data_IF_395526843960
#
_entry.id   IF_395526843960
#
_cell.length_a   1.000
_cell.length_b   1.000
_cell.length_c   1.000
_cell.angle_alpha   90.00
_cell.angle_beta   90.00
_cell.angle_gamma   90.00
#
_symmetry.space_group_name_H-M   'P 1'
#
loop_
_entity.id
_entity.type
_entity.pdbx_description
1 polymer ?
#
# COMPACT_ATOMS: atom_id res chain seq x y z
N UNK A 1 -34.97 6.60 57.49
CA UNK A 1 -33.98 7.08 57.03
C UNK A 1 -33.19 6.37 55.68
N UNK A 2 -33.49 6.57 54.92
CA UNK A 2 -33.12 5.51 53.37
C UNK A 2 -31.41 6.64 52.77
N UNK A 3 -30.43 6.26 53.29
CA UNK A 3 -29.66 6.75 52.70
C UNK A 3 -28.82 6.02 51.45
N UNK A 4 -29.62 6.86 50.45
CA UNK A 4 -29.25 6.23 49.04
C UNK A 4 -27.61 6.65 48.39
N UNK A 5 -26.76 4.90 48.08
CA UNK A 5 -25.66 5.77 47.73
C UNK A 5 -26.15 5.89 45.99
N UNK A 6 -25.07 6.75 45.64
CA UNK A 6 -25.04 7.35 44.08
C UNK A 6 -23.72 6.87 43.63
N UNK A 7 -23.88 5.99 42.87
CA UNK A 7 -22.93 5.10 42.44
C UNK A 7 -22.51 6.49 40.88
N UNK A 8 -21.75 7.18 41.15
CA UNK A 8 -21.19 7.80 40.25
C UNK A 8 -20.13 6.83 39.17
N UNK A 9 -20.95 6.42 38.22
CA UNK A 9 -20.17 5.79 37.27
C UNK A 9 -18.92 6.95 36.42
N UNK A 10 -18.23 6.59 36.62
CA UNK A 10 -16.55 6.85 36.11
C UNK A 10 -16.37 6.66 34.87
N UNK A 11 -17.08 7.76 33.93
CA UNK A 11 -16.73 7.67 32.71
C UNK A 11 -15.16 7.94 32.57
N UNK A 12 -14.43 6.35 31.96
CA UNK A 12 -13.16 6.45 31.49
C UNK A 12 -12.92 7.30 30.26
N UNK A 13 -12.60 8.71 30.45
CA UNK A 13 -12.28 9.36 29.39
C UNK A 13 -11.40 8.77 28.31
N UNK A 14 -11.89 8.06 27.53
CA UNK A 14 -11.06 7.50 26.01
C UNK A 14 -10.04 8.65 25.72
N UNK A 15 -8.99 8.48 26.27
CA UNK A 15 -8.15 9.16 25.31
C UNK A 15 -8.08 9.32 23.86
N UNK A 16 -8.34 10.34 23.22
CA UNK A 16 -8.57 10.16 21.91
C UNK A 16 -7.03 10.25 21.38
N UNK A 17 -7.04 8.87 20.23
CA UNK A 17 -6.07 9.20 19.63
C UNK A 17 -5.48 10.79 18.25
N UNK A 18 -4.45 11.13 18.42
CA UNK A 18 -4.22 12.13 18.00
C UNK A 18 -3.74 11.97 16.91
N UNK A 19 -4.72 12.79 15.77
CA UNK A 19 -4.03 12.58 14.36
C UNK A 19 -3.30 14.00 14.25
N UNK A 20 -2.36 13.88 13.76
CA UNK A 20 -1.64 14.97 13.42
C UNK A 20 -1.01 15.17 11.73
N UNK A 21 -0.91 16.31 11.10
CA UNK A 21 -0.72 16.49 9.81
C UNK A 21 0.52 16.95 10.01
N UNK A 22 2.10 15.84 9.52
CA UNK A 22 2.54 16.36 9.25
C UNK A 22 3.26 17.28 8.00
N UNK A 23 2.63 16.54 6.97
CA UNK A 23 2.29 17.50 5.46
C UNK A 23 1.82 18.00 4.79
N UNK A 24 1.09 19.09 4.32
CA UNK A 24 0.19 19.05 3.00
C UNK A 24 0.73 19.13 1.48
N UNK A 25 0.28 18.22 0.67
CA UNK A 25 0.30 18.37 -0.92
C UNK A 25 0.43 19.25 -1.42
N UNK A 26 0.66 20.45 -2.27
CA UNK A 26 0.01 20.79 -3.21
C UNK A 26 0.33 22.77 -2.23
N UNK A 27 1.02 22.78 -1.25
CA UNK A 27 1.49 23.68 -0.50
C UNK A 27 2.42 24.51 -1.28
N UNK A 28 2.98 24.03 -2.51
CA UNK A 28 3.79 25.16 -3.08
C UNK A 28 3.43 24.66 -4.71
N UNK A 29 2.72 26.00 -5.80
CA UNK A 29 2.78 25.56 -6.69
C UNK A 29 3.98 26.55 -7.75
N UNK A 30 3.87 26.05 -8.74
CA UNK A 30 4.32 26.55 -10.44
C UNK A 30 3.62 26.51 -11.44
N UNK A 31 3.40 27.65 -11.62
CA UNK A 31 2.38 27.92 -12.42
C UNK A 31 0.64 27.50 -11.54
N UNK A 32 0.35 26.67 -12.79
CA UNK A 32 -1.11 25.77 -13.09
C UNK A 32 -0.68 24.38 -12.00
N UNK A 33 0.32 23.79 -11.84
CA UNK A 33 0.85 22.43 -11.07
C UNK A 33 1.73 22.72 -9.54
N UNK A 34 1.28 21.29 -8.67
CA UNK A 34 1.87 21.75 -7.40
C UNK A 34 3.18 21.19 -7.58
N UNK A 35 4.21 22.51 -6.91
CA UNK A 35 5.53 21.90 -7.89
C UNK A 35 6.05 20.81 -6.09
N UNK A 36 5.50 20.78 -5.52
CA UNK A 36 5.63 19.71 -3.69
C UNK A 36 4.77 18.28 -4.68
N UNK A 37 4.94 18.60 -5.49
CA UNK A 37 3.53 16.86 -5.68
C UNK A 37 2.38 16.93 -5.45
N UNK A 38 1.29 16.24 -5.46
CA UNK A 38 -0.25 15.98 -5.10
C UNK A 38 -1.14 14.51 -5.36
N UNK A 39 -1.58 13.89 -4.23
CA UNK A 39 -2.00 12.43 -4.66
C UNK A 39 -0.84 11.19 -4.20
N UNK A 40 -0.45 11.39 -3.33
CA UNK A 40 0.78 10.26 -2.76
C UNK A 40 -0.59 8.73 -2.85
N UNK A 41 -0.34 8.17 -3.85
CA UNK A 41 -1.04 6.73 -3.83
C UNK A 41 -0.30 5.50 -2.44
N UNK A 42 0.90 5.86 -2.56
CA UNK A 42 2.00 4.50 -1.73
C UNK A 42 2.19 5.26 -0.22
N UNK A 43 2.59 4.45 0.34
CA UNK A 43 2.91 4.19 1.28
C UNK A 43 4.49 4.58 2.02
N UNK A 44 4.60 5.39 3.29
CA UNK A 44 5.69 5.40 3.36
C UNK A 44 7.16 4.82 3.39
N UNK A 45 8.37 4.76 3.25
CA UNK A 45 9.50 4.50 3.65
C UNK A 45 10.10 5.10 4.92
N UNK A 46 10.74 4.64 5.51
CA UNK A 46 11.21 5.45 6.50
C UNK A 46 13.01 4.98 7.20
N UNK A 47 13.64 6.21 6.99
CA UNK A 47 15.09 5.45 6.92
C UNK A 47 15.38 5.40 9.10
N UNK A 48 16.67 5.30 9.14
CA UNK A 48 17.06 5.05 10.45
C UNK A 48 17.12 6.58 11.35
N UNK A 49 16.99 7.76 10.29
CA UNK A 49 17.21 8.18 11.15
C UNK A 49 16.17 9.13 11.22
N UNK A 50 14.89 8.72 10.89
CA UNK A 50 13.69 9.06 11.31
C UNK A 50 12.65 9.62 9.66
N UNK A 51 13.57 10.06 8.63
CA UNK A 51 13.06 10.50 7.78
C UNK A 51 12.12 9.67 6.71
N UNK A 52 11.05 10.33 6.44
CA UNK A 52 9.72 9.48 5.35
C UNK A 52 10.39 10.26 4.13
N UNK A 53 10.28 8.98 3.50
CA UNK A 53 10.77 9.32 1.41
C UNK A 53 8.74 8.32 0.92
N UNK A 54 8.73 8.84 -0.09
CA UNK A 54 7.08 9.09 -0.56
C UNK A 54 7.76 9.30 -2.32
N UNK A 55 6.27 9.20 -2.84
CA UNK A 55 5.92 9.29 -4.65
C UNK A 55 4.45 10.21 -4.41
N UNK A 56 4.16 10.62 -5.32
CA UNK A 56 3.07 11.83 -5.60
C UNK A 56 2.97 11.07 -6.90
N UNK A 57 1.91 10.86 -7.35
CA UNK A 57 1.60 10.16 -8.49
C UNK A 57 0.93 11.60 -9.66
N UNK A 58 1.25 13.22 -8.48
CA UNK A 58 0.98 13.93 -10.25
C UNK A 58 1.73 15.48 -9.60
N UNK A 59 1.80 16.54 -9.71
CA UNK A 59 2.73 17.34 -9.67
C UNK A 59 4.20 17.21 -10.38
N UNK A 60 4.89 18.09 -9.60
CA UNK A 60 6.21 18.43 -9.86
C UNK A 60 6.04 19.24 -11.36
N UNK A 61 7.33 19.43 -11.74
CA UNK A 61 7.53 20.43 -12.72
C UNK A 61 6.70 20.04 -14.11
N UNK A 62 6.08 19.14 -14.58
CA UNK A 62 5.57 18.04 -15.68
C UNK A 62 4.27 17.66 -15.10
N UNK A 63 3.93 17.79 -13.88
CA UNK A 63 2.47 16.98 -13.84
C UNK A 63 2.61 15.77 -13.87
N UNK A 64 3.83 15.33 -13.71
CA UNK A 64 3.82 13.73 -13.69
C UNK A 64 4.50 13.00 -13.01
N UNK A 65 3.91 13.75 -11.44
CA UNK A 65 4.73 12.81 -10.01
C UNK A 65 5.77 13.15 -9.52
N UNK A 66 6.49 13.07 -8.50
CA UNK A 66 7.20 13.53 -7.52
C UNK A 66 7.89 11.97 -6.85
N UNK A 67 9.46 12.49 -6.55
CA UNK A 67 9.81 11.82 -5.52
C UNK A 67 10.58 12.54 -4.25
N UNK A 68 9.84 12.25 -3.21
CA UNK A 68 9.91 13.17 -2.36
C UNK A 68 11.00 12.56 -0.79
N UNK A 69 11.58 13.55 -0.39
CA UNK A 69 12.09 13.02 1.64
C UNK A 69 10.87 14.06 2.01
N UNK A 70 10.93 13.58 3.25
CA UNK A 70 10.06 14.77 4.74
C UNK A 70 11.32 14.29 5.92
N UNK A 71 11.41 15.14 5.95
CA UNK A 71 12.92 14.97 7.45
C UNK A 71 12.26 14.38 8.33
N UNK A 72 12.53 14.06 9.70
CA UNK A 72 11.69 14.22 11.12
C UNK A 72 11.46 15.17 11.72
N UNK A 73 12.45 16.53 10.92
CA UNK A 73 12.31 17.58 11.49
C UNK A 73 10.73 18.12 11.14
N UNK A 74 10.04 17.62 9.73
CA UNK A 74 8.87 17.80 9.05
C UNK A 74 9.55 18.75 7.80
N UNK A 75 10.98 19.00 7.33
CA UNK A 75 11.46 19.80 6.85
C UNK A 75 11.22 18.88 4.73
N UNK A 76 10.11 19.38 4.34
CA UNK A 76 10.02 18.61 3.29
C UNK A 76 11.82 18.83 1.72
N UNK A 77 11.40 17.94 1.12
CA UNK A 77 12.85 18.03 -0.12
C UNK A 77 12.17 17.25 -0.92
N UNK A 78 12.43 17.78 -2.67
CA UNK A 78 11.77 17.18 -3.48
C UNK A 78 13.00 16.80 -4.25
N UNK A 79 13.11 15.16 -4.43
CA UNK A 79 14.47 14.39 -4.96
C UNK A 79 14.17 14.61 -6.73
N UNK A 80 12.94 14.37 -6.93
CA UNK A 80 12.86 14.19 -7.90
C UNK A 80 11.33 14.86 -8.84
N UNK A 81 11.48 14.66 -10.00
CA UNK A 81 9.72 15.37 -10.58
C UNK A 81 10.07 14.77 -11.93
N UNK A 82 9.42 13.71 -12.08
CA UNK A 82 9.10 13.15 -13.28
C UNK A 82 8.86 14.05 -14.81
N UNK A 83 9.36 13.23 -15.71
CA UNK A 83 9.05 13.15 -17.19
C UNK A 83 8.54 12.68 -17.98
N UNK A 84 8.08 12.54 -19.07
CA UNK A 84 7.99 11.53 -19.97
C UNK A 84 8.71 10.16 -20.12
N UNK A 85 10.03 11.25 -20.54
CA UNK A 85 11.31 10.19 -20.83
C UNK A 85 11.58 9.89 -19.83
N UNK A 86 11.33 9.73 -18.24
CA UNK A 86 12.47 9.17 -17.35
C UNK A 86 10.95 8.59 -16.48
N UNK A 87 9.77 8.47 -16.73
CA UNK A 87 8.85 7.99 -16.38
C UNK A 87 7.49 8.85 -16.17
N UNK A 88 6.68 8.36 -14.88
CA UNK A 88 5.10 9.10 -15.29
C UNK A 88 4.68 8.35 -13.78
N UNK A 89 3.48 9.10 -13.22
CA UNK A 89 2.61 8.75 -12.50
C UNK A 89 2.97 7.75 -11.40
N UNK A 90 3.63 7.66 -10.31
CA UNK A 90 4.80 6.72 -9.05
C UNK A 90 3.61 6.19 -8.25
N UNK A 91 3.00 5.10 -8.90
CA UNK A 91 1.73 4.32 -8.03
C UNK A 91 2.49 4.19 -6.95
N UNK A 92 3.37 3.59 -7.45
CA UNK A 92 4.30 2.49 -5.84
C UNK A 92 5.03 3.39 -5.27
N UNK A 93 5.15 3.30 -3.99
CA UNK A 93 6.66 3.62 -2.93
C UNK A 93 7.79 3.61 -3.44
N UNK A 94 8.73 4.16 -2.43
CA UNK A 94 9.92 3.32 -2.64
C UNK A 94 10.38 2.23 -1.47
N UNK A 95 11.45 1.57 -2.14
CA UNK A 95 12.18 1.05 -1.08
C UNK A 95 13.27 1.50 -0.46
N UNK A 96 14.05 2.04 0.32
CA UNK A 96 15.10 2.49 0.94
C UNK A 96 16.28 1.47 1.24
N UNK A 97 17.39 1.31 0.77
CA UNK A 97 18.41 0.57 0.92
C UNK A 97 19.29 1.31 2.31
N UNK A 98 20.10 0.20 3.16
CA UNK A 98 21.30 0.31 4.22
C UNK A 98 21.96 1.68 3.84
N UNK A 99 22.45 1.73 2.55
CA UNK A 99 23.10 3.20 1.55
C UNK A 99 22.47 4.38 1.74
N UNK A 100 21.00 3.99 1.88
CA UNK A 100 20.26 5.51 1.52
C UNK A 100 19.77 5.71 -0.08
N UNK A 101 19.97 4.12 -0.84
CA UNK A 101 19.51 4.36 -2.10
C UNK A 101 18.15 3.96 -2.11
N UNK A 102 17.20 4.93 -2.90
CA UNK A 102 15.99 4.94 -3.17
C UNK A 102 15.88 4.20 -4.40
N UNK A 103 14.97 2.73 -4.48
CA UNK A 103 13.94 1.93 -5.96
C UNK A 103 12.79 2.33 -5.78
N UNK A 104 12.24 2.60 -7.03
CA UNK A 104 10.52 2.75 -7.10
C UNK A 104 10.75 2.42 -8.32
N UNK A 105 8.87 2.67 -8.34
CA UNK A 105 8.61 2.31 -10.02
C UNK A 105 7.44 3.36 -10.16
N UNK A 106 8.16 4.03 -11.57
CA UNK A 106 6.93 4.95 -12.45
C UNK A 106 5.93 3.86 -13.34
N UNK A 107 4.26 4.09 -13.12
CA UNK A 107 3.75 3.38 -13.95
C UNK A 107 3.43 3.67 -15.60
N UNK A 108 3.68 5.13 -15.44
CA UNK A 108 3.79 4.98 -16.83
C UNK A 108 5.00 6.02 -17.69
N UNK A 109 5.08 6.33 -18.84
CA UNK A 109 6.27 7.41 -19.46
C UNK A 109 7.67 5.80 -19.57
N UNK A 110 8.25 7.09 -19.53
CA UNK A 110 9.69 6.06 -20.24
C UNK A 110 9.75 6.03 -21.49
N UNK A 111 10.65 5.52 -22.37
CA UNK A 111 10.93 5.63 -23.83
C UNK A 111 9.35 4.38 -24.51
N UNK A 112 9.26 3.87 -23.76
CA UNK A 112 8.15 3.07 -24.29
C UNK A 112 6.69 3.14 -23.97
N UNK A 113 6.09 4.06 -23.03
CA UNK A 113 5.39 4.40 -22.30
C UNK A 113 4.61 3.52 -20.97
N UNK A 114 5.76 2.12 -21.01
CA UNK A 114 5.41 1.09 -20.09
C UNK A 114 5.57 1.13 -18.68
N UNK A 115 6.14 2.73 -18.55
CA UNK A 115 6.29 2.24 -17.00
C UNK A 115 8.07 1.95 -16.91
N UNK A 116 8.69 2.34 -15.81
CA UNK A 116 10.00 2.43 -15.19
C UNK A 116 10.35 2.08 -14.05
N UNK A 117 11.20 1.09 -14.08
CA UNK A 117 12.33 1.15 -12.46
C UNK A 117 13.14 2.20 -12.55
N UNK A 118 13.69 2.95 -11.34
CA UNK A 118 14.27 3.80 -11.17
C UNK A 118 15.63 3.66 -9.68
N UNK A 119 16.43 3.87 -9.52
CA UNK A 119 16.81 4.55 -8.58
C UNK A 119 17.67 5.76 -8.01
N UNK A 120 17.52 6.75 -7.10
CA UNK A 120 17.88 7.66 -6.80
C UNK A 120 19.03 7.20 -5.68
N UNK A 121 20.33 7.35 -5.83
CA UNK A 121 21.34 7.24 -4.90
C UNK A 121 21.37 8.12 -3.78
N UNK A 122 22.56 7.79 -2.50
CA UNK A 122 22.40 8.30 -1.37
C UNK A 122 23.42 9.75 -1.53
N UNK A 123 23.76 10.60 -2.93
CA UNK A 123 23.94 11.62 -3.38
C UNK A 123 22.40 12.87 -3.86
N UNK A 124 21.36 11.88 -4.42
CA UNK A 124 20.46 12.71 -4.74
C UNK A 124 20.52 12.26 -6.52
N UNK A 125 21.31 10.96 -6.77
CA UNK A 125 21.63 11.34 -8.50
C UNK A 125 20.19 10.40 -8.66
N UNK A 126 19.68 10.44 -9.74
CA UNK A 126 18.36 9.57 -10.03
C UNK A 126 18.87 9.00 -11.28
N UNK A 127 18.76 7.64 -11.70
CA UNK A 127 18.58 6.94 -12.97
C UNK A 127 17.48 5.94 -13.11
N UNK A 128 17.17 6.30 -14.79
CA UNK A 128 16.11 4.39 -15.01
C UNK A 128 17.18 3.38 -15.06
N UNK A 129 16.60 2.33 -13.76
CA UNK A 129 17.66 0.88 -13.92
C UNK A 129 17.25 0.22 -15.02
N UNK A 130 15.64 -0.07 -15.41
CA UNK A 130 15.35 -0.81 -16.37
C UNK A 130 13.71 0.15 -16.83
N UNK A 131 13.72 -0.04 -18.15
CA UNK A 131 12.21 0.06 -19.18
C UNK A 131 11.72 -1.43 -19.39
N UNK A 132 9.90 -0.70 -19.41
CA UNK A 132 9.52 -2.08 -19.11
C UNK A 132 8.81 -2.25 -20.59
N UNK A 133 9.09 -3.28 -21.58
CA UNK A 133 8.76 -3.53 -23.08
C UNK A 133 7.24 -3.61 -23.05
N UNK A 134 6.43 -3.76 -22.41
CA UNK A 134 5.47 -4.73 -22.50
C UNK A 134 5.72 -6.04 -22.56
N UNK A 135 6.08 -6.86 -23.16
CA UNK A 135 6.10 -8.13 -23.22
C UNK A 135 7.09 -8.67 -22.00
N UNK A 136 7.58 -8.16 -21.06
CA UNK A 136 8.37 -8.19 -19.71
C UNK A 136 7.83 -7.88 -18.54
N UNK A 137 6.38 -7.25 -19.00
CA UNK A 137 5.44 -6.10 -17.87
C UNK A 137 4.97 -5.20 -18.57
N UNK A 138 4.31 -4.17 -18.13
CA UNK A 138 4.03 -2.54 -17.97
C UNK A 138 2.96 -2.48 -17.13
N UNK A 139 2.96 -1.37 -16.32
CA UNK A 139 1.96 -0.24 -15.47
C UNK A 139 2.69 -1.59 -14.26
N UNK A 140 3.95 -1.29 -13.73
CA UNK A 140 4.28 -1.59 -12.61
C UNK A 140 3.90 -0.65 -11.76
N UNK A 141 3.01 -0.87 -10.31
CA UNK A 141 2.69 0.00 -9.51
C UNK A 141 2.60 -0.62 -8.08
N UNK A 142 3.69 -1.74 -7.93
CA UNK A 142 3.67 -1.91 -6.47
C UNK A 142 5.11 -1.77 -5.82
N UNK A 143 5.50 -1.01 -4.44
CA UNK A 143 6.89 -1.07 -4.06
C UNK A 143 7.66 -2.97 -4.02
N UNK A 144 8.63 -2.14 -4.01
CA UNK A 144 9.45 -3.51 -4.39
C UNK A 144 9.88 -4.27 -3.05
N UNK A 145 9.97 -5.28 -3.28
CA UNK A 145 10.95 -6.02 -2.08
C UNK A 145 11.86 -6.78 -2.16
N UNK A 146 12.96 -6.82 -1.48
CA UNK A 146 14.16 -6.96 -1.77
C UNK A 146 14.99 -8.77 -0.73
N UNK A 147 15.73 -9.51 -1.79
CA UNK A 147 16.17 -10.50 -0.77
C UNK A 147 17.65 -10.19 -0.07
N UNK A 148 17.97 -11.34 0.68
CA UNK A 148 18.98 -11.24 1.46
C UNK A 148 20.56 -10.87 -0.03
N UNK A 149 20.46 -11.13 -1.03
CA UNK A 149 21.51 -11.28 -2.32
C UNK A 149 21.06 -10.15 -2.36
N UNK A 150 20.25 -8.57 -2.48
CA UNK A 150 20.11 -7.63 -2.81
C UNK A 150 18.87 -8.02 -4.03
N UNK A 151 18.28 -9.00 -4.78
CA UNK A 151 17.81 -8.89 -5.80
C UNK A 151 16.07 -8.42 -5.36
N UNK A 152 15.82 -7.21 -6.48
CA UNK A 152 14.18 -6.93 -6.31
C UNK A 152 13.36 -7.81 -6.72
N UNK A 153 12.03 -7.87 -6.07
CA UNK A 153 10.81 -8.59 -6.69
C UNK A 153 9.82 -7.35 -7.02
N UNK A 154 8.90 -7.15 -7.47
CA UNK A 154 7.79 -6.65 -7.93
C UNK A 154 6.93 -7.28 -8.90
N UNK A 155 5.60 -6.58 -9.55
CA UNK A 155 4.96 -7.00 -10.24
C UNK A 155 4.51 -6.18 -10.93
N UNK A 156 3.61 -6.30 -12.16
CA UNK A 156 3.52 -4.86 -13.03
C UNK A 156 1.94 -5.49 -13.47
N UNK A 157 0.63 -4.40 -13.33
CA UNK A 157 -0.17 -4.70 -13.66
C UNK A 157 -0.80 -4.84 -14.78
N UNK A 158 -0.41 -4.94 -15.83
CA UNK A 158 -0.58 -5.89 -17.12
C UNK A 158 0.73 -5.80 -18.14
N UNK A 159 0.94 -6.13 -19.12
CA UNK A 159 1.74 -6.60 -19.92
C UNK A 159 2.19 -8.50 -20.05
N UNK A 160 3.40 -8.66 -20.06
CA UNK A 160 3.89 -10.19 -19.81
C UNK A 160 3.01 -10.81 -21.22
N UNK A 161 3.20 -12.30 -21.41
CA UNK A 161 2.68 -12.76 -21.92
C UNK A 161 1.32 -12.71 -22.81
N UNK A 162 0.54 -12.35 -21.61
CA UNK A 162 -0.99 -12.40 -21.81
C UNK A 162 -1.61 -11.32 -21.44
N UNK A 163 -0.97 -9.97 -21.45
CA UNK A 163 -1.10 -9.00 -21.12
C UNK A 163 -1.68 -8.49 -19.68
N UNK A 164 -1.85 -9.73 -19.08
CA UNK A 164 -2.35 -9.68 -17.62
C UNK A 164 -1.69 -9.48 -16.74
N UNK A 165 -0.62 -9.06 -16.63
CA UNK A 165 0.45 -8.88 -15.40
C UNK A 165 1.69 -9.91 -15.65
N UNK A 166 2.56 -9.16 -15.02
CA UNK A 166 3.60 -10.28 -14.29
C UNK A 166 4.51 -10.23 -13.01
N UNK A 167 5.18 -11.33 -12.71
CA UNK A 167 5.78 -11.46 -11.49
C UNK A 167 7.30 -10.81 -11.82
N UNK A 168 8.47 -9.97 -11.83
CA UNK A 168 9.59 -9.64 -12.07
C UNK A 168 10.57 -10.07 -11.00
N UNK A 169 11.60 -10.27 -11.42
CA UNK A 169 12.95 -10.26 -10.63
C UNK A 169 14.05 -9.26 -11.07
N UNK A 170 14.50 -8.39 -10.26
CA UNK A 170 15.73 -7.59 -10.81
C UNK A 170 17.01 -7.73 -9.84
N UNK A 171 18.08 -8.33 -10.77
CA UNK A 171 19.69 -8.03 -10.15
C UNK A 171 19.99 -7.18 -9.54
N UNK A 172 21.06 -7.05 -8.64
CA UNK A 172 22.00 -5.52 -8.19
C UNK A 172 22.80 -5.40 -9.50
N UNK A 173 23.12 -6.13 -10.47
CA UNK A 173 23.46 -5.55 -12.08
C UNK A 173 22.68 -5.08 -13.26
N UNK A 174 21.61 -4.66 -12.56
CA UNK A 174 20.40 -4.45 -13.59
C UNK A 174 19.58 -5.18 -14.59
N UNK A 175 20.06 -6.61 -14.50
CA UNK A 175 19.27 -7.88 -15.39
C UNK A 175 17.66 -7.93 -14.99
N UNK A 176 16.63 -7.59 -15.36
CA UNK A 176 15.23 -8.04 -15.06
C UNK A 176 14.88 -9.66 -15.89
N UNK A 177 14.23 -10.26 -15.14
CA UNK A 177 13.68 -11.29 -15.54
C UNK A 177 12.13 -11.64 -14.94
N UNK A 178 11.59 -11.77 -16.06
CA UNK A 178 9.99 -12.60 -15.95
C UNK A 178 10.09 -13.47 -15.00
N UNK A 179 9.57 -13.93 -13.66
CA UNK A 179 9.16 -14.70 -13.22
C UNK A 179 7.87 -16.09 -13.38
N UNK A 180 7.36 -14.85 -13.93
CA UNK A 180 5.70 -14.94 -14.09
C UNK A 180 5.04 -14.11 -14.63
N UNK A 181 4.21 -14.61 -15.97
CA UNK A 181 3.27 -14.20 -16.92
C UNK A 181 1.55 -14.81 -16.51
N UNK A 182 1.14 -13.99 -15.66
CA UNK A 182 -0.37 -14.14 -15.17
C UNK A 182 -1.47 -14.28 -16.22
N UNK A 183 -2.24 -15.64 -16.69
CA UNK A 183 -2.85 -16.03 -17.90
C UNK A 183 -4.30 -16.00 -17.54
N UNK A 184 -5.08 -15.38 -16.43
CA UNK A 184 -6.49 -15.31 -16.31
C UNK A 184 -6.73 -16.44 -15.02
N UNK A 185 -6.39 -17.63 -15.56
CA UNK A 185 -7.22 -18.90 -14.34
C UNK A 185 -6.48 -18.35 -13.04
N UNK A 186 -4.86 -18.46 -13.30
CA UNK A 186 -4.58 -17.96 -12.31
C UNK A 186 -4.18 -17.32 -11.63
N UNK A 187 -4.94 -15.58 -12.06
CA UNK A 187 -5.08 -14.62 -11.79
C UNK A 187 -4.91 -13.22 -12.70
N UNK A 188 -5.33 -12.45 -12.56
CA UNK A 188 -4.84 -11.06 -13.29
C UNK A 188 -5.00 -9.85 -12.59
N UNK A 189 -4.03 -8.90 -13.34
CA UNK A 189 -4.02 -7.70 -12.79
C UNK A 189 -3.80 -7.31 -11.42
N UNK A 190 -2.24 -7.68 -10.91
CA UNK A 190 -1.47 -7.81 -9.57
C UNK A 190 -1.22 -6.58 -9.54
N UNK A 191 -1.56 -5.83 -8.15
CA UNK A 191 -1.63 -4.58 -8.13
C UNK A 191 -0.21 -4.41 -6.88
N UNK A 192 -1.00 -5.35 -5.68
CA UNK A 192 -0.23 -5.28 -4.53
C UNK A 192 1.64 -5.53 -4.28
N UNK A 193 2.24 -4.77 -3.64
CA UNK A 193 3.53 -5.43 -3.29
C UNK A 193 3.72 -7.23 -2.71
N UNK A 194 4.73 -8.05 -2.81
CA UNK A 194 5.23 -9.19 -2.54
C UNK A 194 5.75 -9.10 -1.31
N UNK A 195 4.90 -10.67 -1.10
CA UNK A 195 5.41 -11.26 0.69
C UNK A 195 6.59 -11.59 0.52
N UNK A 196 8.00 -11.69 0.66
CA UNK A 196 8.95 -12.84 0.14
C UNK A 196 9.01 -13.32 1.80
N UNK A 197 8.94 -14.72 1.71
CA UNK A 197 9.62 -15.57 2.97
C UNK A 197 10.49 -16.22 2.99
N UNK A 198 11.46 -16.67 4.23
CA UNK A 198 12.52 -17.19 4.39
C UNK A 198 13.23 -18.17 3.29
N UNK A 199 12.15 -19.18 2.88
CA UNK A 199 12.79 -20.13 1.76
C UNK A 199 12.03 -19.82 0.39
N UNK A 200 11.91 -18.10 -0.04
CA UNK A 200 12.21 -17.77 -1.07
C UNK A 200 11.10 -17.70 -1.95
N UNK A 201 9.69 -18.34 -1.11
CA UNK A 201 8.25 -17.87 -2.09
C UNK A 201 7.74 -16.57 -1.99
N UNK A 202 7.60 -16.07 -2.91
CA UNK A 202 6.78 -14.91 -3.22
C UNK A 202 5.27 -15.02 -2.96
N UNK A 203 4.57 -14.09 -2.44
CA UNK A 203 2.95 -14.24 -1.87
C UNK A 203 2.68 -13.15 -2.33
N UNK A 204 1.18 -13.03 -3.42
CA UNK A 204 0.46 -11.60 -3.44
C UNK A 204 -0.60 -12.02 -4.07
N UNK A 205 -1.44 -10.99 -4.52
CA UNK A 205 -2.90 -10.99 -4.85
C UNK A 205 -3.02 -10.64 -6.12
N UNK A 206 -3.97 -10.91 -6.88
CA UNK A 206 -4.01 -10.58 -8.01
C UNK A 206 -5.71 -9.54 -8.25
N UNK A 207 -6.51 -8.57 -8.50
CA UNK A 207 -7.21 -7.92 -8.46
C UNK A 207 -8.55 -8.04 -9.32
N UNK A 208 -8.22 -9.39 -10.20
CA UNK A 208 -8.96 -10.32 -11.11
C UNK A 208 -8.12 -11.63 -11.40
N UNK A 209 -9.18 -12.04 -12.24
CA UNK A 209 -8.77 -13.61 -12.60
C UNK A 209 -9.00 -14.58 -11.46
N UNK A 210 -8.98 -15.65 -11.50
CA UNK A 210 -8.97 -16.73 -10.96
C UNK A 210 -10.44 -17.44 -11.59
N UNK A 211 -11.10 -19.04 -11.52
CA UNK A 211 -12.45 -19.33 -11.83
C UNK A 211 -13.20 -18.28 -11.61
N UNK A 212 -13.64 -17.57 -10.67
CA UNK A 212 -15.10 -16.95 -10.88
C UNK A 212 -14.47 -15.53 -11.11
N UNK A 213 -13.65 -14.91 -11.93
CA UNK A 213 -12.47 -13.40 -11.85
C UNK A 213 -12.89 -12.19 -11.05
N UNK A 214 -13.03 -12.90 -9.57
CA UNK A 214 -12.57 -11.88 -8.34
C UNK A 214 -11.62 -11.41 -7.85
N UNK A 215 -10.60 -11.86 -8.47
CA UNK A 215 -9.23 -12.32 -7.90
C UNK A 215 -8.46 -13.53 -7.08
N UNK A 216 -7.31 -13.34 -7.35
CA UNK A 216 -6.32 -14.58 -5.75
C UNK A 216 -5.63 -14.29 -5.31
N UNK A 217 -5.39 -14.89 -4.33
CA UNK A 217 -4.18 -15.10 -3.78
C UNK A 217 -3.35 -16.55 -4.49
N UNK A 218 -2.36 -16.13 -4.32
CA UNK A 218 -0.90 -16.69 -5.01
C UNK A 218 0.14 -16.82 -4.39
N UNK A 219 1.04 -17.79 -4.55
CA UNK A 219 2.54 -18.17 -4.01
C UNK A 219 2.93 -18.91 -5.39
N UNK A 220 3.88 -18.12 -5.47
CA UNK A 220 5.47 -18.60 -6.49
C UNK A 220 6.28 -18.99 -5.59
N UNK A 221 6.84 -20.51 -6.38
CA UNK A 221 7.73 -20.91 -5.78
C UNK A 221 9.27 -20.40 -6.12
N UNK A 222 10.13 -20.70 -5.49
CA UNK A 222 11.65 -20.32 -6.12
C UNK A 222 12.46 -21.14 -7.42
N UNK A 223 11.23 -22.33 -7.72
CA UNK A 223 11.70 -22.75 -9.07
C UNK A 223 10.70 -22.38 -10.48
N UNK A 224 9.73 -21.47 -10.14
CA UNK A 224 8.86 -20.77 -11.00
C UNK A 224 7.65 -21.28 -11.09
N UNK A 225 7.09 -22.00 -10.27
CA UNK A 225 5.83 -22.72 -9.99
C UNK A 225 4.94 -21.76 -9.35
N UNK A 226 3.65 -21.26 -10.25
CA UNK A 226 2.42 -20.31 -9.38
C UNK A 226 1.73 -21.60 -8.46
N UNK A 227 1.20 -21.28 -7.92
CA UNK A 227 0.23 -21.76 -6.75
C UNK A 227 -0.79 -20.49 -6.11
N UNK A 228 -2.55 -21.14 -6.85
CA UNK A 228 -3.57 -19.96 -6.40
C UNK A 228 -3.78 -20.88 -5.08
N UNK A 229 -3.78 -20.26 -4.33
CA UNK A 229 -4.15 -20.59 -2.67
C UNK A 229 -5.29 -20.50 -2.31
N UNK A 230 -5.84 -19.41 -3.10
CA UNK A 230 -7.36 -19.04 -2.91
C UNK A 230 -8.28 -18.20 -4.30
N UNK A 231 -9.16 -18.27 -4.27
CA UNK A 231 -9.77 -17.60 -5.91
C UNK A 231 -11.13 -17.32 -5.17
N UNK A 232 -11.26 -15.91 -4.98
CA UNK A 232 -12.33 -15.44 -4.49
C UNK A 232 -14.07 -15.39 -5.33
N UNK A 233 -14.88 -15.48 -4.55
CA UNK A 233 -16.16 -15.91 -5.65
C UNK A 233 -17.28 -14.67 -5.48
N UNK A 234 -16.54 -13.77 -5.22
CA UNK A 234 -17.32 -12.40 -4.84
C UNK A 234 -18.22 -12.37 -3.70
N UNK A 235 -19.02 -13.46 -2.75
CA UNK A 235 -19.67 -13.46 -1.73
C UNK A 235 -18.92 -13.55 -0.41
N UNK A 236 -17.50 -13.82 -0.90
CA UNK A 236 -16.46 -14.25 0.32
C UNK A 236 -15.37 -12.94 -0.49
N UNK A 237 -15.80 -11.71 -0.82
CA UNK A 237 -14.57 -10.90 -0.93
C UNK A 237 -14.24 -10.87 -2.80
N UNK A 238 -13.97 -9.57 -3.23
CA UNK A 238 -13.59 -9.67 -4.04
C UNK A 238 -12.50 -8.50 -4.40
N UNK A 239 -11.35 -8.56 -5.43
CA UNK A 239 -10.75 -7.52 -5.66
C UNK A 239 -9.85 -7.23 -4.80
N UNK A 240 -8.98 -8.05 -4.03
CA UNK A 240 -8.01 -7.80 -3.60
C UNK A 240 -6.62 -6.73 -4.03
N UNK A 241 -6.95 -5.57 -3.79
CA UNK A 241 -5.98 -4.31 -3.86
C UNK A 241 -4.20 -4.47 -3.21
N UNK A 242 -4.91 -4.72 -1.89
CA UNK A 242 -3.70 -4.74 -0.91
C UNK A 242 -3.10 -6.00 -0.88
N UNK A 243 -1.69 -6.34 -0.54
CA UNK A 243 -1.10 -7.27 -0.50
C UNK A 243 -1.25 -8.18 0.54
N UNK A 244 -0.38 -9.23 1.04
CA UNK A 244 -1.11 -10.15 1.95
C UNK A 244 0.22 -10.28 2.96
N UNK A 245 -0.40 -10.25 4.46
CA UNK A 245 1.06 -9.90 5.87
C UNK A 245 0.35 -11.61 6.25
N UNK A 246 1.91 -11.96 6.62
CA UNK A 246 1.67 -13.65 7.07
C UNK A 246 2.47 -13.74 8.84
N UNK A 247 1.53 -13.81 9.44
CA UNK A 247 1.54 -14.61 10.80
C UNK A 247 3.42 -15.63 11.15
N UNK A 248 3.23 -15.79 12.15
CA UNK A 248 4.47 -16.75 12.81
C UNK A 248 4.59 -18.18 12.39
N UNK A 249 2.93 -18.72 12.61
CA UNK A 249 2.09 -19.76 11.99
C UNK A 249 1.36 -19.69 10.42
N UNK A 250 2.08 -19.03 9.69
CA UNK A 250 1.98 -19.23 8.23
C UNK A 250 0.42 -19.03 7.48
N UNK A 251 -0.02 -18.50 8.51
CA UNK A 251 -1.71 -17.45 8.19
C UNK A 251 -1.13 -16.64 7.05
N UNK A 252 -2.14 -16.39 5.79
CA UNK A 252 -1.94 -15.02 4.90
C UNK A 252 -3.11 -14.32 5.97
N UNK A 253 -2.74 -12.81 5.91
CA UNK A 253 -4.19 -12.00 6.13
C UNK A 253 -4.05 -10.70 5.40
N UNK A 254 -5.13 -10.50 4.91
CA UNK A 254 -5.44 -9.38 3.58
C UNK A 254 -6.51 -8.53 3.71
N UNK A 255 -7.21 -7.84 2.89
CA UNK A 255 -8.59 -7.41 2.53
C UNK A 255 -9.26 -6.96 1.04
N UNK A 256 -10.08 -7.52 0.88
CA UNK A 256 -10.84 -6.99 -0.25
C UNK A 256 -11.42 -5.59 -0.37
N UNK A 257 -11.38 -5.00 -1.66
CA UNK A 257 -12.12 -3.51 -1.68
C UNK A 257 -13.98 -3.99 -1.69
N UNK A 258 -14.36 -4.86 -1.93
CA UNK A 258 -15.55 -5.30 -2.66
C UNK A 258 -16.03 -6.59 -1.83
N UNK A 259 -17.25 -7.04 -2.32
CA UNK A 259 -17.84 -8.48 -1.98
C UNK A 259 -17.78 -8.44 -0.25
N UNK A 260 -18.40 -9.88 0.44
CA UNK A 260 -18.79 -9.84 1.85
C UNK A 260 -20.11 -9.50 2.06
N UNK A 261 -20.63 -9.71 2.68
CA UNK A 261 -22.14 -9.64 3.05
C UNK A 261 -22.71 -8.06 2.82
N UNK A 262 -21.86 -7.01 3.30
CA UNK A 262 -22.14 -5.64 3.09
C UNK A 262 -21.60 -4.96 1.67
N UNK A 263 -21.29 -5.80 0.70
CA UNK A 263 -20.34 -5.62 -0.40
C UNK A 263 -19.30 -4.73 -1.07
N UNK A 264 -18.94 -3.74 0.61
CA UNK A 264 -17.56 -3.36 0.64
C UNK A 264 -16.63 -3.30 1.06
N UNK A 265 -15.88 -5.13 1.12
CA UNK A 265 -15.05 -5.61 1.50
C UNK A 265 -15.00 -5.99 2.52
N UNK A 266 -14.34 -7.44 3.02
CA UNK A 266 -13.83 -8.03 3.82
C UNK A 266 -12.28 -7.55 4.31
N UNK A 267 -11.92 -7.91 5.84
CA UNK A 267 -10.14 -8.59 6.63
C UNK A 267 -10.61 -9.88 6.33
N UNK A 268 -9.46 -10.59 5.73
CA UNK A 268 -9.62 -12.17 5.40
C UNK A 268 -8.47 -12.65 6.48
N UNK A 269 -8.35 -14.14 6.72
CA UNK A 269 -7.43 -15.06 7.39
C UNK A 269 -7.39 -16.22 6.20
N UNK A 270 -6.50 -16.39 5.49
CA UNK A 270 -6.39 -17.55 4.59
C UNK A 270 -5.06 -18.64 5.24
N UNK A 271 -5.71 -19.91 5.85
CA UNK A 271 -4.77 -20.58 6.47
C UNK A 271 -4.22 -21.26 5.59
N UNK A 272 -2.87 -22.31 6.13
CA UNK A 272 -2.32 -22.74 5.66
C UNK A 272 -2.64 -24.07 4.31
N UNK A 273 -3.83 -24.77 5.38
CA UNK A 273 -4.58 -25.58 4.89
C UNK A 273 -5.71 -24.97 3.93
N UNK A 274 -5.39 -24.16 3.18
CA UNK A 274 -6.28 -22.97 2.32
C UNK A 274 -7.56 -22.59 2.48
N UNK A 275 -7.94 -22.18 3.98
CA UNK A 275 -9.39 -22.53 4.21
C UNK A 275 -9.34 -20.99 4.33
N UNK A 276 -9.80 -20.02 3.94
CA UNK A 276 -10.11 -18.54 3.71
C UNK A 276 -11.18 -18.60 5.05
N UNK A 277 -11.32 -17.70 5.78
CA UNK A 277 -12.24 -17.08 7.01
C UNK A 277 -12.22 -15.50 6.75
N UNK A 278 -13.50 -15.15 6.73
CA UNK A 278 -13.80 -13.28 7.02
C UNK A 278 -13.60 -13.70 8.26
N UNK A 279 -12.48 -12.49 9.18
CA UNK A 279 -12.60 -11.90 10.46
C UNK A 279 -13.61 -10.82 10.70
N UNK A 280 -13.74 -9.96 9.72
CA UNK A 280 -14.39 -8.88 9.43
C UNK A 280 -15.14 -8.37 7.85
N UNK A 281 -16.13 -8.06 8.12
CA UNK A 281 -17.32 -7.27 7.21
C UNK A 281 -16.96 -6.13 6.98
N UNK A 282 -16.95 -5.20 6.43
CA UNK A 282 -17.46 -3.95 6.60
C UNK A 282 -18.08 -3.67 6.49
N UNK A 283 -18.73 -2.64 6.98
CA UNK A 283 -20.67 -1.88 6.68
C UNK A 283 -20.75 -0.65 6.35
N UNK A 284 -19.41 0.27 6.11
CA UNK A 284 -19.45 1.53 5.62
C UNK A 284 -19.48 1.93 7.09
N UNK A 285 -19.85 1.92 8.27
CA UNK A 285 -19.75 2.64 9.37
C UNK A 285 -18.19 2.95 9.94
N UNK A 286 -17.87 1.80 9.92
CA UNK A 286 -16.52 1.59 10.97
C UNK A 286 -15.28 1.61 9.67
N UNK A 287 -16.04 1.72 8.44
CA UNK A 287 -15.32 1.96 6.87
C UNK A 287 -15.44 1.19 6.13
N UNK A 288 -15.38 1.71 4.68
CA UNK A 288 -15.59 1.07 3.29
C UNK A 288 -14.36 0.78 2.42
N UNK A 289 -14.39 -0.07 2.01
CA UNK A 289 -13.11 -0.22 0.90
C UNK A 289 -11.82 -0.30 1.00
N UNK A 290 -11.17 -1.13 1.73
CA UNK A 290 -10.37 -1.14 2.64
C UNK A 290 -9.16 -1.57 1.05
N UNK A 291 -8.25 -0.67 0.83
CA UNK A 291 -7.80 -0.73 -0.39
C UNK A 291 -5.93 -1.32 -0.07
N UNK A 292 -5.09 -0.55 0.91
CA UNK A 292 -4.14 -0.88 1.18
C UNK A 292 -3.83 -2.78 1.63
N UNK A 293 -2.46 -2.75 1.52
CA UNK A 293 -1.96 -3.77 2.63
C UNK A 293 -1.78 -3.56 3.70
N UNK A 294 -2.38 -4.45 4.89
CA UNK A 294 -2.65 -4.59 6.33
C UNK A 294 -0.65 -4.62 6.74
N UNK A 295 -0.38 -4.00 7.97
CA UNK A 295 0.55 -4.25 9.24
C UNK A 295 0.21 -4.55 10.00
N UNK A 296 1.23 -5.69 10.80
CA UNK A 296 0.94 -6.31 11.76
C UNK A 296 1.98 -5.81 12.85
N UNK A 297 1.69 -5.83 13.96
CA UNK A 297 2.68 -5.65 14.95
C UNK A 297 3.52 -6.62 15.96
N UNK A 298 4.27 -6.66 16.71
CA UNK A 298 4.39 -8.18 16.96
C UNK A 298 3.58 -8.76 18.24
N UNK A 299 2.52 -7.96 18.45
CA UNK A 299 1.50 -9.14 19.37
C UNK A 299 0.79 -9.56 18.51
N UNK A 300 0.52 -9.29 17.06
CA UNK A 300 -0.17 -10.06 16.49
C UNK A 300 -1.68 -9.31 15.87
N UNK A 301 -1.53 -7.75 15.85
CA UNK A 301 -2.43 -6.83 15.78
C UNK A 301 -2.36 -6.52 14.31
N UNK A 302 -3.39 -6.49 13.64
CA UNK A 302 -3.01 -5.83 12.33
C UNK A 302 -3.68 -4.47 12.14
N UNK A 303 -3.07 -3.27 11.26
CA UNK A 303 -3.71 -2.17 11.37
C UNK A 303 -3.89 -2.02 10.02
N UNK A 304 -4.77 -1.46 9.64
CA UNK A 304 -5.17 -0.97 7.60
C UNK A 304 -5.87 0.10 7.63
N UNK A 305 -6.10 0.46 6.83
CA UNK A 305 -7.28 2.05 6.36
C UNK A 305 -8.16 1.09 5.40
N UNK A 306 -9.02 2.14 4.99
CA UNK A 306 -10.58 2.29 4.55
C UNK A 306 -10.51 3.68 3.81
N UNK A 307 -10.55 2.96 2.35
CA UNK A 307 -10.74 4.80 1.16
C UNK A 307 -11.93 5.47 2.04
N UNK A 308 -12.92 4.51 2.14
CA UNK A 308 -14.75 4.84 2.15
C UNK A 308 -14.90 4.60 3.66
N UNK A 309 -16.36 5.61 4.14
CA UNK A 309 -16.76 4.90 5.38
C UNK A 309 -16.09 5.82 6.34
N UNK A 310 -16.66 5.49 7.42
CA UNK A 310 -16.67 6.32 8.69
C UNK A 310 -17.25 7.06 9.17
N UNK A 311 -17.66 8.14 10.37
CA UNK A 311 -18.63 8.97 9.85
C UNK A 311 -18.73 10.04 9.16
N UNK A 312 -17.47 10.41 8.42
CA UNK A 312 -17.05 11.39 7.49
C UNK A 312 -17.29 10.76 5.85
N UNK A 313 -17.69 9.34 6.20
CA UNK A 313 -17.61 9.12 4.96
C UNK A 313 -16.38 8.61 4.23
N UNK A 314 -15.16 9.44 4.83
CA UNK A 314 -14.48 10.05 3.95
C UNK A 314 -12.38 9.08 4.33
N UNK A 315 -13.36 8.26 4.80
CA UNK A 315 -12.53 6.81 5.56
C UNK A 315 -12.00 6.86 6.72
N UNK A 316 -11.15 5.27 7.04
CA UNK A 316 -11.17 5.20 8.39
C UNK A 316 -9.57 4.57 8.43
N UNK A 317 -8.75 4.88 9.74
CA UNK A 317 -7.68 4.08 10.01
C UNK A 317 -8.32 2.78 11.12
N UNK A 318 -8.27 1.56 11.03
CA UNK A 318 -8.48 0.60 12.06
C UNK A 318 -7.48 -0.64 12.48
N UNK A 319 -7.60 -0.87 14.17
CA UNK A 319 -6.51 -1.92 14.51
C UNK A 319 -7.50 -3.16 14.54
N UNK A 320 -7.20 -4.37 14.60
CA UNK A 320 -7.83 -5.24 14.47
C UNK A 320 -7.03 -6.57 15.43
N UNK A 321 -7.59 -6.84 16.17
CA UNK A 321 -7.09 -7.81 17.55
C UNK A 321 -7.19 -8.88 16.76
N UNK A 322 -6.24 -9.94 16.64
CA UNK A 322 -6.50 -11.16 15.90
C UNK A 322 -6.74 -11.98 17.16
N UNK A 323 -6.54 -11.88 18.33
CA UNK A 323 -6.97 -13.03 19.59
C UNK A 323 -8.70 -12.98 19.92
N UNK A 324 -8.68 -11.41 20.09
CA UNK A 324 -10.12 -11.30 20.26
C UNK A 324 -11.18 -11.09 19.54
N UNK A 325 -11.04 -10.99 18.27
CA UNK A 325 -11.60 -10.62 17.39
C UNK A 325 -12.21 -9.69 17.11
N UNK A 326 -11.44 -8.32 17.35
CA UNK A 326 -12.35 -7.18 17.62
C UNK A 326 -11.99 -6.42 16.32
N UNK A 327 -12.33 -5.42 15.66
CA UNK A 327 -12.00 -4.29 15.10
C UNK A 327 -12.02 -3.47 15.47
N UNK A 328 -11.33 -2.10 16.05
CA UNK A 328 -11.41 -0.73 16.60
C UNK A 328 -11.12 0.23 15.66
N UNK A 329 -12.19 1.27 15.36
CA UNK A 329 -11.75 2.36 14.25
C UNK A 329 -10.47 3.19 14.75
N UNK A 330 -9.78 3.64 14.67
CA UNK A 330 -8.97 4.29 15.35
C UNK A 330 -8.99 5.83 15.04
N UNK A 331 -9.39 6.20 13.63
CA UNK A 331 -8.94 6.98 12.92
C UNK A 331 -10.36 7.41 12.32
N UNK A 332 -11.15 8.57 12.42
CA UNK A 332 -12.54 8.90 10.96
C UNK A 332 -11.84 10.13 10.54
N UNK A 333 -11.18 9.93 9.24
CA UNK A 333 -10.75 10.71 8.60
C UNK A 333 -11.69 11.91 8.22
N UNK A 334 -11.24 13.12 8.13
CA UNK A 334 -12.11 14.22 7.80
C UNK A 334 -11.26 15.03 6.80
N UNK A 335 -12.16 16.23 6.08
CA UNK A 335 -11.63 16.93 4.92
C UNK A 335 -10.24 17.06 4.25
N UNK A 336 -9.19 17.29 5.66
CA UNK A 336 -7.67 17.97 5.76
C UNK A 336 -7.17 16.36 5.56
N UNK A 337 -7.90 14.59 5.67
CA UNK A 337 -6.80 13.75 5.38
C UNK A 337 -7.70 12.67 4.94
N UNK A 338 -8.59 13.35 4.06
CA UNK A 338 -9.52 12.06 2.94
C UNK A 338 -8.89 10.88 2.41
N UNK A 339 -9.57 10.11 2.43
CA UNK A 339 -9.70 8.93 1.03
C UNK A 339 -7.74 8.52 1.24
N UNK A 340 -7.17 8.04 2.27
CA UNK A 340 -6.38 6.71 3.13
C UNK A 340 -6.60 5.18 1.63
N UNK A 341 -5.55 5.52 1.22
CA UNK A 341 -5.65 4.31 0.01
C UNK A 341 -4.32 3.59 0.47
N UNK A 342 -3.07 4.13 1.03
CA UNK A 342 -1.56 3.60 1.27
C UNK A 342 -1.65 2.86 2.58
N UNK A 343 -0.70 1.92 2.59
CA UNK A 343 -0.25 1.08 4.03
C UNK A 343 0.07 1.80 4.98
N UNK A 344 -0.23 1.90 6.15
CA UNK A 344 0.55 2.24 7.08
C UNK A 344 2.30 1.93 7.65
N UNK A 345 2.54 2.97 7.92
CA UNK A 345 4.26 2.74 8.61
C UNK A 345 3.66 2.62 10.28
N UNK A 346 4.29 1.60 11.07
CA UNK A 346 4.26 1.86 12.50
C UNK A 346 5.81 1.98 13.14
N UNK A 347 6.47 2.88 13.80
CA UNK A 347 7.25 3.09 14.18
C UNK A 347 7.19 2.12 15.85
N UNK A 348 8.96 2.27 16.03
CA UNK A 348 9.00 1.23 17.18
C UNK A 348 8.18 2.07 18.90
N UNK A 349 7.51 3.55 18.67
CA UNK A 349 7.17 3.73 19.87
C UNK A 349 5.25 3.59 19.86
N UNK A 350 4.87 2.89 18.67
CA UNK A 350 3.90 2.41 17.79
C UNK A 350 2.63 3.58 17.48
N UNK A 351 3.30 4.77 17.10
CA UNK A 351 2.94 5.89 15.96
C UNK A 351 2.58 5.07 14.68
N UNK A 352 1.24 5.12 14.26
CA UNK A 352 1.16 5.02 12.83
C UNK A 352 1.31 6.17 11.74
N UNK A 353 1.76 6.33 10.66
CA UNK A 353 1.78 7.13 9.70
C UNK A 353 1.34 7.03 8.41
N UNK A 354 0.87 7.60 7.46
CA UNK A 354 0.31 7.10 6.10
C UNK A 354 -0.32 8.27 5.43
N UNK A 355 -0.41 8.29 4.23
CA UNK A 355 -0.78 8.87 3.25
C UNK A 355 -2.76 9.01 3.13
N UNK A 356 -2.97 10.36 2.63
CA UNK A 356 -4.47 10.27 1.78
C UNK A 356 -4.31 11.47 0.63
N UNK A 357 -5.27 10.88 -0.05
CA UNK A 357 -5.82 11.64 -1.34
C UNK A 357 -5.89 12.96 -1.02
N UNK A 358 -6.41 13.59 -0.45
CA UNK A 358 -7.27 14.92 -0.11
C UNK A 358 -8.81 14.59 -1.00
N UNK A 359 -9.47 15.78 -0.81
CA UNK A 359 -10.48 16.36 -2.24
C UNK A 359 -10.07 17.26 -2.92
N UNK A 360 -10.67 17.34 -4.35
CA UNK A 360 -10.75 18.06 -5.24
C UNK A 360 -11.09 19.67 -4.57
N UNK A 361 -11.74 19.51 -3.69
CA UNK A 361 -12.44 21.00 -3.39
C UNK A 361 -11.31 22.07 -2.59
N UNK A 362 -10.36 21.43 -1.84
CA UNK A 362 -9.57 22.04 -0.62
C UNK A 362 -8.20 22.50 -1.46
N UNK A 363 -7.56 23.26 -0.73
CA UNK A 363 -6.09 23.88 -1.47
C UNK A 363 -5.29 22.60 -1.07
N UNK A 364 -5.11 21.51 -0.32
CA UNK A 364 -4.70 20.47 -0.70
C UNK A 364 -5.11 19.33 -1.11
N UNK A 365 -4.47 18.58 -1.88
CA UNK A 365 -4.26 17.18 -2.88
C UNK A 365 -3.81 15.97 -1.86
N UNK A 366 -3.77 16.13 -0.95
CA UNK A 366 -2.90 14.76 -0.14
C UNK A 366 -1.91 15.44 0.80
N UNK A 367 -1.72 14.56 2.07
CA UNK A 367 -1.37 15.03 3.36
C UNK A 367 -0.60 13.23 3.92
N UNK A 368 0.16 13.78 4.74
CA UNK A 368 1.35 12.76 4.86
C UNK A 368 0.61 13.10 6.62
N UNK A 369 0.59 11.95 7.33
CA UNK A 369 -0.22 12.16 8.69
C UNK A 369 0.55 10.97 9.87
N UNK A 370 0.39 11.62 11.29
CA UNK A 370 0.44 10.63 12.60
C UNK A 370 -0.52 10.63 13.23
N UNK A 371 -0.69 9.13 13.61
CA UNK A 371 -1.42 8.55 15.01
C UNK A 371 -0.43 8.18 15.60
N UNK A 372 -0.62 9.13 17.07
CA UNK A 372 -0.11 8.94 18.04
C UNK A 372 -1.09 7.76 19.05
N UNK A 373 0.24 6.46 19.60
CA UNK A 373 -0.31 4.98 20.53
C UNK A 373 -1.65 6.07 21.38
N UNK A 374 -2.07 5.17 21.83
CA UNK A 374 -3.41 5.95 23.39
C UNK A 374 -2.12 5.51 24.49
#
# INVERSE_FOLDING_TARGET
MLTGLLLVAGESASIAQTLSISYTFCSQTSGAFCSDGALPYAGLARDGAGNFYGTTSVGGSKNLGTVYKLSAAGQYTLLHSFSTSDGAVPYGGVFIDSSGNLYGTATSGGPKANGVLYKIDGAGNFKVVHVFQGSDGSQPSSVLIRDKVGNFYGTTYSGGAFGLGTIFKLTLKGKLTTLYSFDGPTGANPYAGLLLDSNGNLFGTTTAGGGPGYGTIFKLDPSGVLSVLYAFDGSDGSKPYGGVVRDPKGNLYGTTISGGAGGVGILYKLSLLGKLTPLYTFDGVSGANPYATLIADSTGNLYGTTLRGGVSGLGTAFKFNTSSQSLTTIENFQLQGAYPVAPLLLDAEGNLYGTTLGTSDLPSLGTIFKIAPQ
#
